data_IF_064914242801
#
_entry.id   IF_064914242801
#
_cell.length_a   1.000
_cell.length_b   1.000
_cell.length_c   1.000
_cell.angle_alpha   90.00
_cell.angle_beta   90.00
_cell.angle_gamma   90.00
#
_symmetry.space_group_name_H-M   'P 1'
#
loop_
_entity.id
_entity.type
_entity.pdbx_description
1 polymer ?
#
# COMPACT_ATOMS: atom_id res chain seq x y z
N UNK A 1 -8.92 -33.15 12.72
CA UNK A 1 -7.77 -32.57 11.86
C UNK A 1 -7.71 -31.90 11.02
N UNK A 2 -8.89 -32.40 9.67
CA UNK A 2 -9.02 -31.40 8.65
C UNK A 2 -9.32 -30.04 8.70
N UNK A 3 -10.23 -29.67 10.16
CA UNK A 3 -11.05 -28.48 10.58
C UNK A 3 -9.46 -27.66 11.08
N UNK A 4 -8.75 -28.49 12.10
CA UNK A 4 -7.62 -27.95 12.81
C UNK A 4 -6.57 -27.25 11.07
N UNK A 5 -6.22 -28.12 10.28
CA UNK A 5 -5.23 -28.05 8.96
C UNK A 5 -6.42 -27.18 7.80
N UNK A 6 -7.34 -26.86 8.07
CA UNK A 6 -8.07 -24.87 7.06
C UNK A 6 -7.64 -24.24 8.44
N UNK A 7 -8.14 -24.41 9.16
CA UNK A 7 -7.95 -23.07 10.22
C UNK A 7 -6.48 -22.67 10.25
N UNK A 8 -5.58 -23.63 10.29
CA UNK A 8 -4.20 -23.00 9.91
C UNK A 8 -3.65 -22.50 8.83
N UNK A 9 -4.00 -23.26 7.47
CA UNK A 9 -3.94 -22.63 6.40
C UNK A 9 -4.78 -21.64 6.33
N UNK A 10 -5.67 -20.74 6.92
CA UNK A 10 -6.59 -19.76 6.36
C UNK A 10 -5.64 -18.62 7.61
N UNK A 11 -5.12 -19.19 8.61
CA UNK A 11 -4.28 -18.13 9.29
C UNK A 11 -3.15 -17.39 8.58
N UNK A 12 -2.57 -18.26 7.62
CA UNK A 12 -1.15 -18.50 7.30
C UNK A 12 -1.51 -17.39 6.25
N UNK A 13 -2.87 -17.59 5.21
CA UNK A 13 -2.96 -17.07 3.99
C UNK A 13 -2.96 -15.26 4.56
N UNK A 14 -3.84 -15.20 5.88
CA UNK A 14 -4.32 -14.03 6.51
C UNK A 14 -2.91 -13.42 6.31
N UNK A 15 -1.54 -14.04 7.60
CA UNK A 15 -0.49 -12.89 7.39
C UNK A 15 -0.18 -13.05 6.36
N UNK A 16 0.08 -13.83 5.25
CA UNK A 16 0.90 -13.11 4.02
C UNK A 16 0.06 -12.25 3.29
N UNK A 17 -1.28 -12.30 3.11
CA UNK A 17 -1.61 -10.95 2.65
C UNK A 17 -2.11 -10.03 3.77
N UNK A 18 -1.67 -10.00 4.99
CA UNK A 18 -1.77 -8.51 5.95
C UNK A 18 -0.29 -7.60 5.64
N UNK A 19 -0.76 -6.79 4.63
CA UNK A 19 -0.11 -5.71 4.23
C UNK A 19 -0.11 -4.64 5.51
N UNK A 20 0.43 -4.31 6.38
CA UNK A 20 0.21 -2.84 7.26
C UNK A 20 0.72 -1.76 6.54
N UNK A 21 1.70 -2.02 5.58
CA UNK A 21 2.05 -0.77 5.39
C UNK A 21 1.27 0.11 4.17
N UNK A 22 0.49 -0.68 3.12
CA UNK A 22 -0.59 -0.37 2.20
C UNK A 22 -1.78 0.20 3.08
N UNK A 23 -2.62 -0.12 3.95
CA UNK A 23 -3.42 -0.27 4.98
C UNK A 23 -3.31 1.29 5.00
N UNK A 24 -2.66 1.96 5.76
CA UNK A 24 -2.79 3.35 5.89
C UNK A 24 -2.50 4.21 4.90
N UNK A 25 -1.80 3.86 3.87
CA UNK A 25 -1.35 5.09 3.05
C UNK A 25 -2.33 5.88 2.41
N UNK A 26 -2.36 6.83 2.82
CA UNK A 26 -2.90 8.25 1.96
C UNK A 26 -2.51 9.13 1.43
N UNK A 27 -2.51 8.97 -0.21
CA UNK A 27 -1.96 9.55 -0.89
C UNK A 27 -2.54 10.84 -0.90
N UNK A 28 -2.04 11.81 -0.99
CA UNK A 28 -2.28 13.30 -1.81
C UNK A 28 -1.87 14.15 -2.83
N UNK A 29 -2.57 14.11 -3.54
CA UNK A 29 -2.46 14.42 -5.35
C UNK A 29 -1.68 16.13 -5.12
N UNK A 30 -1.01 16.17 -5.96
CA UNK A 30 -0.08 17.73 -6.33
C UNK A 30 0.13 17.28 -7.91
N UNK A 31 -0.69 18.53 -8.38
CA UNK A 31 -0.47 18.79 -9.96
C UNK A 31 0.39 19.73 -10.08
N UNK A 32 1.51 19.63 -10.76
CA UNK A 32 2.29 20.14 -11.02
C UNK A 32 3.05 20.07 -12.37
N UNK A 33 3.09 21.78 -13.11
CA UNK A 33 3.68 21.40 -14.79
C UNK A 33 3.12 20.14 -15.90
N UNK A 34 2.08 19.54 -15.52
CA UNK A 34 1.29 19.07 -16.59
C UNK A 34 1.75 17.14 -15.47
N UNK A 35 2.53 16.97 -14.50
CA UNK A 35 2.34 15.66 -14.34
C UNK A 35 1.80 15.90 -12.68
N UNK A 36 1.21 14.30 -12.27
CA UNK A 36 1.34 14.55 -10.54
C UNK A 36 2.05 13.99 -9.75
N UNK A 37 2.65 14.90 -8.43
CA UNK A 37 3.50 14.00 -7.29
C UNK A 37 2.47 13.77 -6.50
N UNK A 38 2.32 12.21 -6.25
CA UNK A 38 1.83 11.66 -5.08
C UNK A 38 2.71 11.77 -3.84
N UNK A 39 1.84 12.39 -2.99
CA UNK A 39 2.90 12.55 -1.42
C UNK A 39 1.97 10.93 -0.44
N UNK A 40 2.48 10.65 0.20
CA UNK A 40 1.95 9.54 1.62
C UNK A 40 1.79 10.57 2.70
N UNK A 41 0.81 10.99 3.42
CA UNK A 41 0.64 11.87 4.71
C UNK A 41 1.13 11.44 5.54
N UNK A 42 0.69 9.81 5.70
CA UNK A 42 1.58 8.87 6.18
C UNK A 42 2.54 8.10 6.91
N UNK A 43 3.59 7.68 5.51
CA UNK A 43 5.37 7.17 5.50
C UNK A 43 5.66 7.97 5.40
N UNK A 44 5.40 9.27 4.73
CA UNK A 44 5.73 10.45 3.60
C UNK A 44 6.68 9.83 2.31
N UNK A 45 6.01 8.61 2.07
CA UNK A 45 6.68 7.97 0.30
C UNK A 45 6.18 9.45 -0.76
N UNK A 46 6.75 9.53 -1.53
CA UNK A 46 6.31 10.09 -2.82
C UNK A 46 6.59 9.42 -3.96
N UNK A 47 6.04 9.67 -4.75
CA UNK A 47 6.45 9.52 -6.16
C UNK A 47 5.68 9.97 -7.56
N UNK A 48 6.04 10.21 -8.63
CA UNK A 48 5.32 11.03 -9.74
C UNK A 48 4.77 10.05 -10.61
N UNK A 49 3.99 10.66 -11.34
CA UNK A 49 3.14 9.88 -11.98
C UNK A 49 1.95 10.59 -12.92
N UNK A 50 0.75 9.90 -13.72
CA UNK A 50 0.16 10.54 -14.72
C UNK A 50 -1.21 10.78 -13.45
N UNK A 51 -1.76 12.29 -13.94
CA UNK A 51 -2.51 12.58 -13.25
C UNK A 51 -4.06 12.13 -12.92
N UNK A 52 -4.14 11.94 -12.03
CA UNK A 52 -5.65 11.30 -11.49
C UNK A 52 -5.12 9.44 -10.91
N UNK A 53 -3.94 9.00 -11.45
CA UNK A 53 -3.36 8.19 -11.33
C UNK A 53 -3.09 7.58 -9.63
N UNK A 54 -3.60 7.35 -8.59
CA UNK A 54 -3.39 6.94 -7.29
C UNK A 54 -2.58 5.41 -7.96
N UNK A 55 -1.27 5.87 -6.69
CA UNK A 55 -0.76 4.75 -6.82
C UNK A 55 -1.06 3.39 -5.56
N UNK A 56 -1.03 2.30 -6.20
CA UNK A 56 -1.80 1.34 -5.86
C UNK A 56 -1.16 0.48 -4.89
N UNK A 57 0.70 0.98 -4.74
CA UNK A 57 1.16 0.32 -3.73
C UNK A 57 2.04 1.16 -2.88
N UNK A 58 2.99 0.83 -1.75
CA UNK A 58 3.35 2.10 -1.07
C UNK A 58 4.52 2.02 -0.85
N UNK A 59 5.30 2.89 -1.46
CA UNK A 59 6.38 3.33 -1.63
C UNK A 59 7.24 3.80 -0.54
N UNK A 60 7.00 2.84 0.27
CA UNK A 60 7.96 3.71 1.64
C UNK A 60 9.14 2.95 1.22
N UNK A 61 10.04 4.03 1.29
CA UNK A 61 11.67 3.00 1.83
C UNK A 61 11.93 2.72 2.84
N UNK A 62 11.65 1.46 3.02
CA UNK A 62 12.38 0.81 4.63
C UNK A 62 13.84 1.20 4.55
N UNK A 63 14.21 2.40 5.51
CA UNK A 63 15.80 2.32 5.64
C UNK A 63 15.81 1.85 7.07
#
# INVERSE_FOLDING_TARGET
MIVVIGLVIAFVVMLILYNPATRNCRWREHRKDGQSTWRCVQCGAETTGPIGEKPTECFQERT
#
